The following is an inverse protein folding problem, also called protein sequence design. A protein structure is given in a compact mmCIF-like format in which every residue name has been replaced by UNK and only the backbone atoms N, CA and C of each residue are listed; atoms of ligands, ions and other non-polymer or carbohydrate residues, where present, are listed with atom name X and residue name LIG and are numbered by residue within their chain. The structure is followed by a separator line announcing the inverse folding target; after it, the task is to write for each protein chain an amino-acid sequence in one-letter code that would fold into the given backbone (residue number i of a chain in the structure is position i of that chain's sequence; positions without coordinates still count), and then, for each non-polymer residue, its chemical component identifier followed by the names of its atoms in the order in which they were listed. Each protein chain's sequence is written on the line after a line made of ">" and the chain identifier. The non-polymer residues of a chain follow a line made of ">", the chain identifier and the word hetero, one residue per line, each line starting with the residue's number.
data_IF_075706516343
#
_entry.id   IF_075706516343
#
_cell.length_a   1.000
_cell.length_b   1.000
_cell.length_c   1.000
_cell.angle_alpha   90.00
_cell.angle_beta   90.00
_cell.angle_gamma   90.00
#
_symmetry.space_group_name_H-M   'P 1'
#
loop_
_entity.id
_entity.type
_entity.pdbx_description
1 polymer ?
#
# COMPACT_ATOMS: atom_id res chain seq x y z
N UNK A 1 -1.51 6.62 15.44
CA UNK A 1 -1.53 5.79 14.26
C UNK A 1 -0.63 6.94 13.57
N UNK A 2 -0.98 8.63 13.25
CA UNK A 2 0.33 9.17 12.41
C UNK A 2 2.07 9.11 12.97
N UNK A 3 1.80 8.74 14.37
CA UNK A 3 3.48 8.60 15.40
C UNK A 3 4.20 7.32 14.15
N UNK A 4 3.21 6.13 13.46
CA UNK A 4 4.39 5.18 13.50
C UNK A 4 4.77 4.99 12.21
N UNK A 5 3.40 5.84 11.01
CA UNK A 5 4.30 5.68 9.26
C UNK A 5 5.62 7.18 10.02
N UNK A 6 5.30 7.91 10.19
CA UNK A 6 6.59 9.06 10.21
C UNK A 6 7.51 8.80 10.88
N UNK A 7 7.39 8.03 12.02
CA UNK A 7 8.88 7.12 12.42
C UNK A 7 9.47 5.86 11.72
N UNK A 8 8.39 4.99 11.06
CA UNK A 8 9.17 4.45 10.06
C UNK A 8 10.03 5.52 9.00
N UNK A 9 9.18 6.12 8.18
CA UNK A 9 9.77 6.77 7.24
C UNK A 9 11.42 7.56 7.59
N UNK A 10 11.28 8.20 8.71
CA UNK A 10 12.60 8.73 9.71
C UNK A 10 13.33 8.01 9.91
N UNK A 11 13.51 6.59 9.77
CA UNK A 11 14.53 5.49 9.95
C UNK A 11 15.05 5.28 8.55
N UNK A 12 14.53 5.36 8.17
CA UNK A 12 14.95 5.46 6.11
C UNK A 12 15.57 6.23 5.45
N UNK A 13 14.55 7.47 5.28
CA UNK A 13 15.29 8.99 4.93
C UNK A 13 16.65 9.17 4.47
N UNK A 14 16.96 9.89 3.91
CA UNK A 14 18.13 10.77 3.62
C UNK A 14 18.50 11.85 4.80
N UNK A 15 19.33 12.10 4.64
CA UNK A 15 19.89 13.36 5.54
C UNK A 15 19.35 14.22 4.60
N UNK A 16 18.59 15.37 5.03
CA UNK A 16 17.89 16.45 4.46
C UNK A 16 16.54 16.65 4.20
N UNK A 17 15.79 15.12 3.67
CA UNK A 17 14.93 14.52 3.37
C UNK A 17 13.99 15.02 4.39
N UNK A 18 12.70 16.15 4.50
CA UNK A 18 11.85 16.17 5.48
C UNK A 18 10.60 15.64 5.12
N UNK A 19 9.82 15.00 6.07
CA UNK A 19 8.22 14.09 5.62
C UNK A 19 7.58 14.46 6.73
N UNK A 20 6.76 15.09 6.00
CA UNK A 20 4.94 15.45 6.27
C UNK A 20 3.96 14.36 6.10
N UNK A 21 3.42 13.97 6.84
CA UNK A 21 2.39 12.75 6.95
C UNK A 21 0.93 13.93 6.78
N UNK A 22 0.32 13.98 5.42
CA UNK A 22 -0.89 14.74 5.16
C UNK A 22 -1.93 13.27 5.63
N UNK A 23 -2.99 13.91 6.15
CA UNK A 23 -4.17 12.95 6.52
C UNK A 23 -5.55 13.27 5.76
N UNK A 24 -5.68 12.85 4.86
CA UNK A 24 -6.77 13.20 4.02
C UNK A 24 -8.07 13.93 4.79
N UNK A 25 -8.90 14.97 4.32
CA UNK A 25 -9.92 15.38 5.31
C UNK A 25 -11.20 15.16 4.96
N UNK A 26 -11.47 14.55 4.26
CA UNK A 26 -12.80 13.88 3.46
C UNK A 26 -12.24 12.62 3.41
N UNK A 27 -13.67 11.76 3.35
CA UNK A 27 -13.67 10.33 2.73
C UNK A 27 -14.59 9.41 3.93
N UNK A 28 -14.17 8.31 3.27
CA UNK A 28 -14.75 6.71 4.67
C UNK A 28 -13.53 6.55 5.18
N UNK A 29 -13.42 6.50 6.47
CA UNK A 29 -12.44 5.78 7.01
C UNK A 29 -12.87 4.51 7.96
N UNK A 30 -13.63 3.93 7.66
CA UNK A 30 -14.30 2.72 8.66
C UNK A 30 -13.10 1.91 7.30
N UNK A 31 -12.49 0.77 8.03
CA UNK A 31 -11.62 -0.21 6.98
C UNK A 31 -12.60 -1.29 6.31
N UNK A 32 -13.77 -1.22 7.25
CA UNK A 32 -14.72 -2.54 6.72
C UNK A 32 -14.96 -1.47 5.38
N UNK A 33 -15.15 -0.86 4.64
CA UNK A 33 -15.41 0.02 3.05
C UNK A 33 -14.19 -0.31 2.10
N UNK A 34 -12.93 -0.59 3.07
CA UNK A 34 -12.03 -0.84 2.22
C UNK A 34 -11.61 -1.50 0.74
N UNK A 35 -12.97 -3.22 0.89
CA UNK A 35 -12.77 -3.91 -0.24
C UNK A 35 -13.35 -3.35 -1.02
N UNK A 36 -14.14 -2.22 -0.80
CA UNK A 36 -15.34 -1.63 -2.13
C UNK A 36 -15.09 -0.64 -2.99
N UNK A 37 -14.21 -0.99 -4.04
CA UNK A 37 -13.76 0.53 -4.63
C UNK A 37 -15.36 1.25 -4.79
N UNK A 38 -16.81 1.57 -4.80
CA UNK A 38 -17.32 2.20 -4.62
C UNK A 38 -17.23 2.95 -3.62
N UNK A 39 -17.10 3.07 -2.64
CA UNK A 39 -16.90 3.78 -1.07
C UNK A 39 -15.82 4.20 -1.72
N UNK A 40 -14.69 3.72 -2.02
CA UNK A 40 -13.10 4.53 -2.25
C UNK A 40 -13.33 5.31 -3.60
N UNK A 41 -13.85 5.73 -4.49
CA UNK A 41 -14.59 7.16 -5.47
C UNK A 41 -14.26 8.15 -4.38
N UNK A 42 -15.01 8.38 -2.85
CA UNK A 42 -15.09 9.48 -3.16
C UNK A 42 -13.21 10.34 -2.13
N UNK A 43 -12.70 9.11 -1.52
CA UNK A 43 -11.56 9.02 -0.56
C UNK A 43 -10.77 9.20 -2.02
N UNK A 44 -10.83 8.94 -3.12
CA UNK A 44 -9.47 8.98 -4.23
C UNK A 44 -9.87 10.09 -4.95
N UNK A 45 -11.05 11.09 -4.76
CA UNK A 45 -11.61 12.61 -5.65
C UNK A 45 -10.56 13.20 -4.58
N UNK A 46 -11.11 12.82 -2.94
CA UNK A 46 -10.32 13.98 -1.69
C UNK A 46 -8.74 13.52 -2.06
N UNK A 47 -8.36 12.40 -2.35
CA UNK A 47 -6.54 12.07 -2.59
C UNK A 47 -6.13 12.95 -3.54
N UNK A 48 -6.55 13.31 -4.83
CA UNK A 48 -6.77 14.04 -5.80
C UNK A 48 -6.64 15.88 -5.55
N UNK A 49 -7.44 16.13 -4.71
CA UNK A 49 -7.94 17.30 -4.06
C UNK A 49 -6.10 18.10 -3.00
N UNK A 50 -5.86 17.08 -2.94
CA UNK A 50 -4.73 17.31 -1.80
C UNK A 50 -3.68 17.12 -2.24
N UNK A 51 -3.70 16.08 -3.66
CA UNK A 51 -2.16 15.99 -4.17
C UNK A 51 -2.32 17.33 -5.13
N UNK A 52 -3.17 17.82 -5.75
CA UNK A 52 -2.88 19.61 -6.52
C UNK A 52 -2.80 20.18 -5.38
N UNK A 53 -2.83 20.50 -4.13
CA UNK A 53 -3.05 21.54 -3.14
C UNK A 53 -1.71 21.51 -2.72
N UNK A 54 -1.29 20.25 -2.63
CA UNK A 54 0.04 20.10 -1.55
C UNK A 54 1.47 20.18 -3.05
N UNK A 55 1.39 20.03 -4.07
CA UNK A 55 1.95 20.49 -5.30
C UNK A 55 2.47 21.72 -5.46
N UNK A 56 1.08 22.45 -4.63
CA UNK A 56 0.85 23.98 -5.14
C UNK A 56 1.95 24.63 -3.49
N UNK A 57 2.18 23.97 -2.50
CA UNK A 57 2.12 23.78 -1.39
C UNK A 57 3.86 24.01 -1.39
N UNK A 58 4.30 23.46 -2.09
CA UNK A 58 6.02 23.16 -3.08
C UNK A 58 6.65 21.95 -2.50
N UNK A 59 5.59 21.36 -2.43
CA UNK A 59 6.46 19.86 -1.85
C UNK A 59 7.10 19.24 -3.48
N UNK A 60 8.42 18.73 -3.12
CA UNK A 60 9.36 18.15 -3.98
C UNK A 60 8.62 17.00 -4.37
N UNK A 61 7.56 15.70 -4.10
CA UNK A 61 7.44 14.41 -4.31
C UNK A 61 5.86 14.13 -3.03
N UNK A 62 5.14 13.20 -3.97
CA UNK A 62 4.52 12.45 -3.04
C UNK A 62 4.52 11.22 -3.19
N UNK A 63 4.05 10.59 -1.80
CA UNK A 63 4.57 9.16 -1.42
C UNK A 63 2.81 8.41 -1.03
N UNK A 64 2.22 7.83 -2.23
CA UNK A 64 0.24 7.38 -1.76
C UNK A 64 0.74 6.60 -0.84
N UNK A 65 0.52 6.28 0.86
CA UNK A 65 1.00 5.73 1.70
C UNK A 65 -0.12 4.42 1.86
N UNK A 66 -0.61 3.87 1.16
CA UNK A 66 -2.04 2.71 0.93
C UNK A 66 -1.43 1.29 -0.36
N UNK A 67 -1.75 0.94 0.20
CA UNK A 67 -1.13 -0.54 -0.47
C UNK A 67 -1.67 -0.67 -1.95
N UNK A 68 -3.23 -0.17 -1.91
CA UNK A 68 -4.37 -0.34 -3.22
C UNK A 68 -3.38 1.28 -4.21
N UNK A 69 -2.36 1.65 -3.97
CA UNK A 69 -1.69 3.02 -4.89
C UNK A 69 -2.89 3.40 -5.72
N UNK A 70 -3.96 4.16 -4.45
CA UNK A 70 -5.14 4.78 -5.06
C UNK A 70 -4.54 5.86 -5.93
N UNK A 71 -5.54 6.41 -6.91
CA UNK A 71 -4.84 7.49 -8.28
C UNK A 71 -3.66 7.65 -8.43
N UNK A 72 -2.86 6.18 -8.31
CA UNK A 72 -1.41 6.70 -8.51
C UNK A 72 -0.99 7.47 -10.32
N UNK A 73 -1.92 6.32 -11.56
CA UNK A 73 -1.61 6.86 -12.42
C UNK A 73 -1.90 8.55 -12.45
N UNK A 74 -3.72 9.06 -12.48
CA UNK A 74 -4.41 9.43 -12.62
C UNK A 74 -3.53 11.01 -11.98
N UNK A 75 -3.17 11.18 -10.73
CA UNK A 75 -2.09 11.93 -10.46
C UNK A 75 -0.82 12.34 -10.59
N UNK A 76 -0.22 11.38 -11.25
CA UNK A 76 0.97 11.44 -12.27
C UNK A 76 0.72 12.02 -13.41
N UNK A 77 -0.24 11.96 -13.80
CA UNK A 77 -0.70 12.80 -15.10
C UNK A 77 -0.79 14.18 -14.39
N UNK A 78 -1.18 14.77 -13.97
CA UNK A 78 -1.71 15.83 -13.25
C UNK A 78 -0.78 16.40 -12.52
N UNK A 79 0.33 16.19 -12.05
CA UNK A 79 1.77 16.66 -11.23
C UNK A 79 2.78 16.75 -12.28
N UNK A 80 3.55 17.78 -12.12
CA UNK A 80 4.98 17.86 -12.46
C UNK A 80 6.24 17.15 -11.87
N UNK A 81 5.61 16.98 -10.33
CA UNK A 81 6.51 16.21 -9.29
C UNK A 81 6.11 14.32 -9.13
N UNK A 82 7.43 13.78 -8.56
CA UNK A 82 7.04 12.65 -8.73
C UNK A 82 6.13 11.87 -7.69
N UNK A 83 5.16 11.22 -7.79
CA UNK A 83 4.13 10.44 -7.19
C UNK A 83 4.83 8.89 -7.06
N UNK A 84 5.03 8.42 -6.13
CA UNK A 84 4.94 6.69 -5.61
C UNK A 84 4.39 6.45 -5.15
N UNK A 85 3.58 4.97 -5.68
CA UNK A 85 3.08 4.14 -4.87
C UNK A 85 3.75 3.18 -4.01
N UNK A 86 3.18 2.90 -2.65
CA UNK A 86 4.22 2.13 -1.98
C UNK A 86 4.13 0.45 -2.58
N UNK A 87 2.94 0.11 -3.19
CA UNK A 87 3.07 -1.37 -3.38
C UNK A 87 3.84 -1.45 -4.56
N UNK A 88 3.46 -0.81 -5.85
CA UNK A 88 4.09 -0.68 -6.86
C UNK A 88 5.49 -0.48 -6.73
N UNK A 89 5.85 0.12 -5.59
CA UNK A 89 7.52 0.37 -5.14
C UNK A 89 7.82 -0.58 -4.60
N UNK A 90 7.12 -1.38 -3.73
CA UNK A 90 7.30 -2.44 -3.16
C UNK A 90 7.88 -3.62 -3.74
N UNK A 91 6.72 -3.79 -4.75
CA UNK A 91 7.27 -5.14 -5.91
C UNK A 91 7.93 -4.67 -6.51
N UNK A 92 8.51 -3.52 -7.13
CA UNK A 92 9.88 -3.63 -7.62
C UNK A 92 10.78 -3.62 -7.14
N UNK A 93 11.11 -3.28 -5.72
CA UNK A 93 12.38 -3.82 -4.88
C UNK A 93 12.33 -4.79 -4.26
N UNK A 94 11.40 -5.73 -4.48
CA UNK A 94 11.40 -7.22 -4.04
C UNK A 94 11.74 -8.24 -5.44
N UNK A 95 11.85 -7.61 -6.85
CA UNK A 95 12.51 -8.21 -7.73
C UNK A 95 14.07 -7.60 -7.66
N UNK A 96 14.55 -6.98 -6.64
CA UNK A 96 16.12 -6.88 -6.46
C UNK A 96 16.57 -7.80 -6.01
N UNK A 97 15.33 -8.74 -5.36
CA UNK A 97 15.98 -9.41 -4.05
C UNK A 97 15.45 -11.00 -4.22
N UNK A 98 14.69 -11.06 -5.34
CA UNK A 98 13.97 -12.45 -5.72
C UNK A 98 13.52 -12.62 -7.07
N UNK A 99 12.97 -13.37 -7.56
CA UNK A 99 12.23 -13.68 -9.13
C UNK A 99 10.81 -13.71 -9.07
N UNK A 100 10.69 -14.34 -7.80
CA UNK A 100 9.25 -14.62 -7.62
C UNK A 100 8.49 -14.31 -6.24
N UNK A 101 7.56 -13.37 -6.46
CA UNK A 101 7.20 -12.13 -5.45
C UNK A 101 5.62 -13.29 -4.82
N UNK A 102 5.22 -13.08 -3.84
CA UNK A 102 4.00 -13.47 -2.86
C UNK A 102 3.80 -12.44 -2.15
N UNK A 103 2.22 -12.09 -2.19
CA UNK A 103 1.62 -10.87 -1.94
C UNK A 103 0.96 -11.24 -0.50
N UNK A 104 1.20 -10.78 0.73
CA UNK A 104 0.19 -11.14 1.65
C UNK A 104 -0.61 -10.09 2.06
N UNK A 105 -2.30 -9.89 1.71
CA UNK A 105 -3.32 -8.81 2.31
C UNK A 105 -3.82 -8.92 3.12
N UNK A 106 -4.55 -8.42 3.58
CA UNK A 106 -5.78 -8.59 5.25
C UNK A 106 -6.81 -9.54 5.18
N UNK A 107 -7.62 -8.74 3.80
CA UNK A 107 -9.31 -9.32 3.56
C UNK A 107 -9.55 -10.06 2.43
N UNK A 108 -9.80 -11.23 2.35
CA UNK A 108 -10.08 -11.76 1.18
C UNK A 108 -10.98 -11.22 0.47
N UNK A 109 -11.42 -10.51 0.50
CA UNK A 109 -12.55 -9.75 -0.55
C UNK A 109 -11.50 -8.69 -1.56
N UNK A 110 -10.51 -8.08 -1.12
CA UNK A 110 -8.90 -7.65 -1.67
C UNK A 110 -8.39 -8.55 -2.55
N UNK A 111 -8.36 -9.72 -2.62
CA UNK A 111 -7.31 -10.69 -2.95
C UNK A 111 -6.99 -10.66 -4.65
N UNK A 112 -8.80 -10.60 -5.57
CA UNK A 112 -8.70 -10.24 -6.83
C UNK A 112 -8.17 -8.52 -7.30
N UNK A 113 -8.58 -7.82 -6.36
CA UNK A 113 -8.19 -6.25 -6.68
C UNK A 113 -6.48 -6.24 -6.40
N UNK A 114 -6.04 -6.48 -5.33
CA UNK A 114 -4.50 -6.78 -6.11
C UNK A 114 -3.63 -7.64 -7.29
N UNK A 115 -4.88 -8.84 -7.16
CA UNK A 115 -4.57 -9.87 -8.76
C UNK A 115 -4.39 -9.14 -9.41
N UNK A 116 -5.19 -7.57 -9.97
CA UNK A 116 -5.38 -6.88 -11.27
C UNK A 116 -4.69 -5.97 -11.10
N UNK A 117 -4.13 -5.22 -10.12
CA UNK A 117 -3.16 -4.25 -9.46
C UNK A 117 -1.68 -4.77 -10.38
N UNK A 118 -1.59 -5.74 -9.55
CA UNK A 118 -0.22 -6.47 -10.28
C UNK A 118 -0.04 -6.69 -11.41
N UNK A 119 -1.12 -7.20 -12.76
CA UNK A 119 -1.93 -6.76 -13.91
C UNK A 119 -1.39 -5.64 -14.40
N UNK A 120 -1.58 -4.38 -13.92
CA UNK A 120 -2.08 -3.64 -14.04
C UNK A 120 -0.07 -2.59 -13.95
N UNK A 121 0.35 -2.95 -13.34
CA UNK A 121 1.97 -3.16 -13.54
C UNK A 121 2.83 -3.76 -14.49
N UNK A 122 2.14 -4.91 -14.65
CA UNK A 122 2.67 -5.61 -15.80
C UNK A 122 3.54 -6.91 -14.96
N UNK A 123 3.51 -7.12 -13.69
CA UNK A 123 4.37 -8.03 -12.98
C UNK A 123 3.57 -9.82 -12.80
N UNK A 124 2.24 -10.07 -13.55
CA UNK A 124 1.84 -10.99 -13.63
C UNK A 124 2.76 -12.32 -13.64
N UNK A 125 3.68 -12.61 -14.31
CA UNK A 125 4.95 -13.48 -14.34
C UNK A 125 5.54 -13.52 -13.04
N UNK A 126 5.86 -12.11 -12.29
CA UNK A 126 6.54 -12.53 -10.98
C UNK A 126 5.91 -12.65 -9.92
N UNK A 127 4.74 -12.39 -9.68
CA UNK A 127 3.71 -12.55 -8.30
C UNK A 127 2.99 -13.72 -8.73
N UNK A 128 3.71 -15.03 -7.90
CA UNK A 128 3.21 -16.16 -7.87
C UNK A 128 2.01 -16.88 -7.08
N UNK A 129 2.03 -15.46 -5.95
CA UNK A 129 1.03 -15.99 -5.16
C UNK A 129 -0.19 -14.77 -4.39
N UNK A 130 -0.95 -14.27 -4.47
CA UNK A 130 -1.46 -13.21 -3.91
C UNK A 130 -2.79 -13.64 -2.91
N UNK A 131 -2.46 -13.64 -1.37
CA UNK A 131 -2.88 -14.33 -0.28
C UNK A 131 -3.21 -13.51 0.81
N UNK A 132 -4.22 -13.69 1.65
CA UNK A 132 -4.90 -13.37 2.50
C UNK A 132 -4.90 -14.00 3.68
N UNK A 133 -4.73 -13.04 4.97
CA UNK A 133 -4.64 -13.10 6.18
C UNK A 133 -6.25 -13.30 6.84
N UNK A 134 -7.27 -13.18 6.05
CA UNK A 134 -8.68 -13.28 6.52
C UNK A 134 -9.43 -12.43 7.57
N UNK A 135 -8.31 -10.96 8.18
CA UNK A 135 -8.24 -10.30 8.77
C UNK A 135 -9.49 -9.07 8.38
N UNK A 136 -10.26 -8.85 9.58
CA UNK A 136 -11.37 -7.40 9.39
C UNK A 136 -9.98 -6.22 9.20
N UNK A 137 -10.67 -5.11 8.44
CA UNK A 137 -10.26 -3.57 8.38
C UNK A 137 -10.10 -3.15 10.45
N UNK A 138 -10.60 -3.76 11.41
CA UNK A 138 -10.48 -3.03 12.49
C UNK A 138 -9.20 -3.99 12.99
N UNK A 139 -8.98 -5.42 13.00
CA UNK A 139 -7.46 -5.81 13.26
C UNK A 139 -6.53 -5.75 12.35
N UNK A 140 -6.74 -4.83 11.20
CA UNK A 140 -5.73 -4.32 10.93
C UNK A 140 -5.22 -3.13 11.33
N UNK A 141 -6.41 -2.36 11.52
CA UNK A 141 -6.19 -1.08 12.02
C UNK A 141 -5.52 -0.92 13.81
N UNK A 142 -5.83 -2.09 14.10
CA UNK A 142 -5.07 -2.28 15.43
C UNK A 142 -3.80 -2.99 15.51
N UNK A 143 -3.25 -3.70 14.30
CA UNK A 143 -1.70 -3.77 13.79
C UNK A 143 -1.00 -2.91 13.88
N UNK A 144 -1.47 -1.59 13.33
CA UNK A 144 -0.64 0.29 13.30
C UNK A 144 -0.29 0.57 15.36
N UNK A 145 -0.96 -0.14 15.99
CA UNK A 145 -0.24 -0.10 17.69
C UNK A 145 0.27 -0.99 17.95
N UNK A 146 -0.27 -2.43 17.87
CA UNK A 146 0.05 -3.45 18.11
C UNK A 146 0.47 -4.80 17.24
N UNK A 147 0.72 -5.11 16.30
CA UNK A 147 0.88 -6.32 14.97
C UNK A 147 1.85 -7.69 16.32
N UNK A 148 1.76 -7.89 16.87
CA UNK A 148 2.11 -9.31 17.67
C UNK A 148 1.27 -10.17 17.37
N UNK A 149 -0.02 -10.00 18.08
CA UNK A 149 -1.01 -10.81 17.50
C UNK A 149 -1.43 -11.28 15.62
N UNK A 150 -0.98 -10.39 14.93
CA UNK A 150 -1.19 -10.58 13.70
C UNK A 150 0.21 -11.41 12.89
N UNK A 151 1.17 -11.64 13.57
CA UNK A 151 2.34 -11.75 13.14
C UNK A 151 2.15 -13.15 12.73
N UNK A 152 1.49 -14.13 13.58
CA UNK A 152 1.51 -15.91 14.03
C UNK A 152 0.81 -16.14 11.92
N UNK A 153 -0.25 -15.20 11.45
CA UNK A 153 -1.31 -15.52 10.94
C UNK A 153 -0.84 -15.20 9.75
N UNK A 154 -0.05 -14.21 9.39
CA UNK A 154 0.91 -13.50 8.65
C UNK A 154 1.88 -14.59 8.24
N UNK A 155 3.26 -15.14 9.19
CA UNK A 155 4.08 -16.30 8.89
C UNK A 155 3.61 -17.51 8.24
N UNK A 156 2.13 -17.66 8.90
CA UNK A 156 0.98 -18.87 8.16
C UNK A 156 0.82 -18.78 6.54
N UNK A 157 0.35 -17.41 6.84
CA UNK A 157 -0.30 -17.18 4.75
C UNK A 157 1.52 -17.12 4.35
N UNK A 158 2.24 -16.25 4.83
CA UNK A 158 3.15 -16.28 4.18
C UNK A 158 4.02 -17.98 3.40
N UNK A 159 4.00 -18.50 4.61
CA UNK A 159 4.27 -20.15 4.14
C UNK A 159 3.59 -20.44 3.08
N UNK A 160 2.32 -20.21 2.95
CA UNK A 160 1.74 -20.79 1.59
C UNK A 160 1.97 -20.32 0.11
N UNK A 161 2.50 -18.48 0.48
CA UNK A 161 3.13 -17.90 -0.83
C UNK A 161 4.35 -18.93 -1.03
N UNK A 162 5.42 -18.81 0.25
CA UNK A 162 6.57 -19.75 -0.31
C UNK A 162 6.21 -21.17 -0.38
N UNK A 163 5.28 -22.04 -0.36
CA UNK A 163 5.25 -22.95 -1.03
C UNK A 163 4.54 -23.48 -2.37
N UNK A 164 3.56 -21.82 -2.63
CA UNK A 164 3.52 -21.64 -3.97
C UNK A 164 4.87 -21.10 -5.59
N UNK A 165 5.56 -21.06 -4.38
CA UNK A 165 7.10 -20.66 -4.96
C UNK A 165 7.60 -19.17 -4.83
N UNK A 166 7.17 -18.46 -3.90
CA UNK A 166 7.78 -17.01 -3.54
C UNK A 166 9.10 -17.05 -3.04
N UNK A 167 9.93 -16.09 -3.44
CA UNK A 167 11.07 -16.09 -2.50
C UNK A 167 11.58 -15.16 -2.09
N UNK A 168 10.19 -13.80 -2.05
CA UNK A 168 10.49 -12.57 -1.32
C UNK A 168 8.64 -12.18 -1.45
N UNK A 169 8.34 -11.53 0.02
CA UNK A 169 6.96 -11.34 0.04
C UNK A 169 7.35 -9.79 0.28
N UNK A 170 5.81 -9.43 0.14
CA UNK A 170 5.20 -7.85 -0.10
C UNK A 170 3.74 -7.76 0.69
N UNK A 171 4.29 -7.30 1.96
CA UNK A 171 2.92 -6.45 2.64
C UNK A 171 1.98 -5.46 1.51
N UNK A 172 0.65 -6.09 1.04
CA UNK A 172 -0.48 -5.91 0.70
C UNK A 172 -1.43 -5.02 1.42
#
# INVERSE_FOLDING_TARGET
>A
MQRVFVRNMEKVKQEGTEIDLYLLNRGFTDPGFFPYTVFNVRNNYELFEAALSLADDGYDALVLHCASDPHLDPIRQALDIPVVGVFQAGLLMALTMGHRIGVVTFDYRVVPFFTDLVGIYGLTDKVVAVESTDSSGEELMMCMLDAHAAIARFSEVAGRCIADGAEVLVPG
#
